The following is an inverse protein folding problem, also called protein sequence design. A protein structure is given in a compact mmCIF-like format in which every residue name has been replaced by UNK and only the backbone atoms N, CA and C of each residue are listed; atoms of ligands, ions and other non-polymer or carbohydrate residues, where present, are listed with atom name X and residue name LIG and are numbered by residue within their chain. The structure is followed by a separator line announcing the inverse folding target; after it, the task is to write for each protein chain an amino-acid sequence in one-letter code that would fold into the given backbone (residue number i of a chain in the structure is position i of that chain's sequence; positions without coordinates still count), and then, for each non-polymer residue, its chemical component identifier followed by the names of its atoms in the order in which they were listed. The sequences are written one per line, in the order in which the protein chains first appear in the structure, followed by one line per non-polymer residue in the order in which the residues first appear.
data_IF_723440179150
#
_entry.id   IF_723440179150
#
_cell.length_a   1.000
_cell.length_b   1.000
_cell.length_c   1.000
_cell.angle_alpha   90.00
_cell.angle_beta   90.00
_cell.angle_gamma   90.00
#
_symmetry.space_group_name_H-M   'P 1'
#
loop_
_entity.id
_entity.type
_entity.pdbx_description
1 polymer ?
#
# COMPACT_ATOMS: atom_id res chain seq x y z
N UNK A 1 -15.23 -32.58 -3.76
CA UNK A 1 -13.58 -33.23 -3.38
C UNK A 1 -13.28 -33.00 -1.95
N UNK A 2 -13.37 -34.37 -1.07
CA UNK A 2 -13.32 -34.78 0.23
C UNK A 2 -12.34 -34.89 0.75
N UNK A 3 -11.37 -34.86 1.73
CA UNK A 3 -10.54 -35.31 2.31
C UNK A 3 -10.68 -37.11 2.97
N UNK A 4 -9.65 -37.83 2.51
CA UNK A 4 -9.16 -38.98 2.95
C UNK A 4 -9.37 -39.63 4.11
N UNK A 5 -10.87 -39.73 5.41
CA UNK A 5 -10.81 -40.00 6.50
C UNK A 5 -9.63 -41.45 7.04
N UNK A 6 -9.93 -42.03 5.93
CA UNK A 6 -9.10 -43.70 5.82
C UNK A 6 -7.84 -43.20 6.09
N UNK A 7 -7.30 -42.52 4.96
CA UNK A 7 -5.64 -42.25 4.79
C UNK A 7 -5.49 -41.43 5.76
N UNK A 8 -6.26 -40.05 6.48
CA UNK A 8 -5.48 -39.62 7.55
C UNK A 8 -5.53 -39.80 9.03
N UNK A 9 -6.66 -40.92 9.13
CA UNK A 9 -6.63 -41.90 9.97
C UNK A 9 -5.05 -43.25 10.51
N UNK A 10 -4.65 -43.47 9.04
CA UNK A 10 -3.72 -44.30 8.58
C UNK A 10 -2.16 -43.86 9.43
N UNK A 11 -2.23 -42.52 8.40
CA UNK A 11 -1.32 -41.43 9.25
C UNK A 11 -1.01 -40.93 9.94
N UNK A 12 -1.92 -40.76 10.62
CA UNK A 12 -1.48 -40.01 12.20
C UNK A 12 -1.15 -41.47 13.36
N UNK A 13 -1.85 -42.17 12.81
CA UNK A 13 -0.80 -43.72 13.71
C UNK A 13 0.54 -43.61 13.12
N UNK A 14 0.61 -43.55 11.73
CA UNK A 14 2.16 -43.40 11.06
C UNK A 14 3.17 -42.52 11.95
N UNK A 15 2.57 -41.66 11.93
CA UNK A 15 3.33 -40.55 12.73
C UNK A 15 3.09 -40.32 14.36
N UNK A 16 2.50 -41.10 15.24
CA UNK A 16 2.71 -41.37 16.25
C UNK A 16 1.70 -40.11 16.78
N UNK A 17 0.30 -39.41 16.50
CA UNK A 17 0.03 -38.98 16.84
C UNK A 17 -1.67 -39.82 17.34
N UNK A 18 -1.85 -39.88 18.22
CA UNK A 18 -2.96 -40.33 19.14
C UNK A 18 -4.41 -39.65 19.36
N UNK A 19 -4.72 -38.90 18.91
CA UNK A 19 -6.10 -37.97 18.89
C UNK A 19 -6.25 -36.77 17.64
N UNK A 20 -7.31 -36.55 17.38
CA UNK A 20 -7.73 -35.50 16.24
C UNK A 20 -7.51 -34.12 17.15
N UNK A 21 -7.37 -34.22 18.22
CA UNK A 21 -7.29 -32.72 19.36
C UNK A 21 -5.46 -32.85 18.83
N UNK A 22 -4.71 -33.63 18.62
CA UNK A 22 -3.28 -33.07 19.04
C UNK A 22 -2.81 -32.80 17.42
N UNK A 23 -3.27 -33.44 16.48
CA UNK A 23 -3.18 -33.47 14.76
C UNK A 23 -3.94 -32.07 14.78
N UNK A 24 -4.99 -31.53 15.01
CA UNK A 24 -5.43 -29.84 15.30
C UNK A 24 -4.65 -29.35 15.67
N UNK A 25 -4.11 -29.10 17.13
CA UNK A 25 -3.24 -28.48 17.79
C UNK A 25 -1.75 -28.31 17.00
N UNK A 26 -1.24 -29.32 15.97
CA UNK A 26 0.11 -29.13 15.50
C UNK A 26 -0.62 -28.48 13.91
N UNK A 27 -1.42 -28.63 13.33
CA UNK A 27 -1.76 -27.87 12.66
C UNK A 27 -2.32 -26.60 12.61
N UNK A 28 -2.31 -25.89 13.70
CA UNK A 28 -2.63 -24.22 13.91
C UNK A 28 -4.14 -24.39 13.91
N UNK A 29 -4.97 -25.03 14.37
CA UNK A 29 -6.23 -24.76 14.13
C UNK A 29 -7.26 -26.14 15.52
N UNK A 30 -8.43 -25.44 15.78
CA UNK A 30 -9.13 -26.14 16.50
C UNK A 30 -10.16 -27.76 16.19
N UNK A 31 -9.96 -28.47 17.10
CA UNK A 31 -11.04 -29.46 17.03
C UNK A 31 -12.06 -29.16 15.99
N UNK A 32 -12.73 -28.34 16.45
CA UNK A 32 -14.04 -28.07 15.75
C UNK A 32 -13.61 -28.16 14.13
N UNK A 33 -12.95 -26.99 14.14
CA UNK A 33 -12.62 -26.60 12.27
C UNK A 33 -11.89 -27.85 12.12
N UNK A 34 -10.97 -28.73 12.55
CA UNK A 34 -10.38 -30.10 11.86
C UNK A 34 -11.55 -31.25 11.66
N UNK A 35 -12.17 -31.18 12.24
CA UNK A 35 -13.39 -31.60 12.56
C UNK A 35 -14.62 -31.60 11.16
N UNK A 36 -14.85 -30.43 10.90
CA UNK A 36 -15.72 -29.92 9.96
C UNK A 36 -14.51 -30.21 8.70
N UNK A 37 -13.67 -29.60 9.04
CA UNK A 37 -12.58 -30.32 7.28
C UNK A 37 -12.83 -31.53 6.94
N UNK A 38 -13.03 -32.82 8.16
CA UNK A 38 -13.01 -34.06 7.41
C UNK A 38 -14.51 -34.30 7.41
N UNK A 39 -15.40 -33.68 7.35
CA UNK A 39 -16.63 -33.50 6.80
C UNK A 39 -16.94 -33.77 5.39
N UNK A 40 -18.15 -34.72 4.92
CA UNK A 40 -17.61 -34.75 3.28
C UNK A 40 -18.90 -33.83 2.40
N UNK A 41 -19.32 -32.91 3.66
CA UNK A 41 -20.24 -31.89 3.09
C UNK A 41 -18.90 -30.92 3.25
N UNK A 42 -17.78 -30.54 3.28
CA UNK A 42 -17.09 -29.45 3.24
C UNK A 42 -16.02 -29.71 2.35
N UNK A 43 -15.81 -28.25 1.77
CA UNK A 43 -15.00 -28.18 0.85
C UNK A 43 -13.30 -27.65 1.56
N UNK A 44 -12.48 -28.02 1.33
CA UNK A 44 -11.57 -27.46 2.61
C UNK A 44 -10.60 -26.68 2.00
N UNK A 45 -10.27 -25.40 2.52
CA UNK A 45 -8.86 -24.62 2.21
C UNK A 45 -7.69 -25.52 1.81
N UNK A 46 -7.13 -24.24 0.84
CA UNK A 46 -6.18 -24.93 0.18
C UNK A 46 -4.89 -25.02 1.19
N UNK A 47 -4.54 -24.17 2.30
CA UNK A 47 -3.85 -23.90 3.21
C UNK A 47 -4.19 -24.84 4.43
N UNK A 48 -4.84 -25.16 4.83
CA UNK A 48 -5.51 -26.26 5.62
C UNK A 48 -4.99 -27.75 5.30
N UNK A 49 -5.18 -27.99 3.78
CA UNK A 49 -5.09 -29.34 3.28
C UNK A 49 -3.41 -29.28 3.28
N UNK A 50 -3.00 -28.23 2.80
CA UNK A 50 -1.04 -28.35 3.09
C UNK A 50 -0.67 -28.74 4.66
N UNK A 51 -1.36 -27.78 5.15
CA UNK A 51 -0.70 -27.87 7.15
C UNK A 51 -1.23 -29.54 7.56
N UNK A 52 -2.24 -30.33 6.74
CA UNK A 52 -2.61 -31.47 6.77
C UNK A 52 -1.31 -32.48 6.39
N UNK A 53 -1.24 -32.44 5.15
CA UNK A 53 -0.31 -33.11 4.08
C UNK A 53 1.43 -32.85 4.89
N UNK A 54 1.55 -32.06 5.14
CA UNK A 54 3.25 -31.62 5.69
C UNK A 54 2.88 -32.56 7.13
N UNK A 55 2.24 -32.33 7.40
CA UNK A 55 2.15 -33.07 9.32
C UNK A 55 2.08 -33.92 8.97
N UNK A 56 1.05 -34.68 8.45
CA UNK A 56 0.97 -36.29 8.42
C UNK A 56 2.03 -37.15 7.11
N UNK A 57 2.67 -36.21 6.37
CA UNK A 57 3.55 -36.16 5.49
C UNK A 57 3.00 -37.36 4.48
N UNK A 58 1.87 -37.26 3.74
CA UNK A 58 0.96 -38.02 2.52
C UNK A 58 1.03 -36.87 1.65
N UNK A 59 0.94 -37.35 0.34
CA UNK A 59 1.31 -36.95 -0.93
C UNK A 59 -0.72 -36.40 -0.97
N UNK A 60 -0.82 -35.37 -1.71
CA UNK A 60 -2.19 -34.56 -2.15
C UNK A 60 -3.24 -35.80 -2.78
N UNK A 61 -2.78 -36.72 -3.38
CA UNK A 61 -3.49 -37.91 -4.34
C UNK A 61 -3.76 -38.94 -4.00
N UNK A 62 -3.13 -38.75 -2.46
CA UNK A 62 -3.61 -40.20 -1.47
C UNK A 62 -4.70 -39.42 0.04
N UNK A 63 -4.81 -37.90 0.03
CA UNK A 63 -5.36 -36.99 0.74
C UNK A 63 -6.94 -36.69 0.46
N UNK A 64 -7.05 -36.50 -1.17
CA UNK A 64 -8.10 -36.04 -1.67
C UNK A 64 -9.10 -37.35 -2.25
N UNK A 65 -9.91 -37.34 -2.15
CA UNK A 65 -11.14 -37.85 -3.00
C UNK A 65 -12.13 -37.86 -3.92
N UNK A 66 -11.85 -37.25 -5.15
CA UNK A 66 -12.85 -37.18 -6.50
C UNK A 66 -14.43 -37.92 -6.49
N UNK A 67 -14.85 -37.19 -6.69
CA UNK A 67 -16.43 -37.90 -7.10
C UNK A 67 -16.51 -37.60 -8.61
N UNK A 68 -16.19 -37.15 -9.71
CA UNK A 68 -16.32 -37.23 -11.49
C UNK A 68 -15.14 -36.27 -11.61
N UNK A 69 -14.99 -37.08 -13.05
CA UNK A 69 -13.41 -36.24 -14.29
C UNK A 69 -13.53 -35.14 -14.59
N UNK A 70 -14.09 -34.13 -14.36
CA UNK A 70 -14.08 -32.78 -14.73
C UNK A 70 -13.39 -31.90 -14.20
N UNK A 71 -12.77 -32.15 -12.91
CA UNK A 71 -12.05 -31.41 -12.21
C UNK A 71 -10.40 -31.23 -12.31
N UNK A 72 -9.71 -32.21 -13.22
CA UNK A 72 -8.96 -32.72 -13.60
C UNK A 72 -7.31 -31.44 -13.50
N UNK A 73 -7.87 -30.58 -14.76
CA UNK A 73 -7.16 -29.61 -15.44
C UNK A 73 -6.70 -28.58 -13.91
N UNK A 74 -7.65 -28.35 -12.57
CA UNK A 74 -7.55 -27.33 -11.68
C UNK A 74 -6.37 -28.09 -10.79
N UNK A 75 -6.47 -29.88 -10.70
CA UNK A 75 -5.49 -30.30 -9.67
C UNK A 75 -4.52 -30.08 -10.41
N UNK A 76 -3.84 -30.51 -12.08
CA UNK A 76 -2.75 -30.60 -11.92
C UNK A 76 -1.98 -28.84 -12.15
N UNK A 77 -2.54 -27.80 -11.17
CA UNK A 77 -2.03 -26.80 -10.78
C UNK A 77 -1.51 -27.12 -9.59
N UNK A 78 -1.95 -27.90 -8.69
CA UNK A 78 -1.62 -27.71 -7.46
C UNK A 78 -0.32 -29.06 -7.40
N UNK A 79 0.63 -29.30 -8.41
CA UNK A 79 1.92 -29.95 -8.66
C UNK A 79 2.72 -29.76 -7.41
N UNK A 80 3.93 -30.35 -7.08
CA UNK A 80 4.70 -29.82 -6.15
C UNK A 80 5.54 -28.76 -6.07
N UNK A 81 5.39 -28.23 -7.61
CA UNK A 81 5.97 -26.96 -8.02
C UNK A 81 5.19 -25.81 -7.37
N UNK A 82 3.95 -26.51 -7.33
CA UNK A 82 2.96 -24.97 -6.71
C UNK A 82 2.71 -24.67 -4.94
N UNK A 83 3.61 -25.89 -4.01
CA UNK A 83 3.91 -26.66 -3.08
C UNK A 83 5.23 -25.51 -2.98
N UNK A 84 5.96 -25.15 -3.65
CA UNK A 84 7.32 -25.25 -3.29
C UNK A 84 7.14 -23.35 -3.55
N UNK A 85 5.78 -23.09 -4.12
CA UNK A 85 5.41 -21.24 -4.42
C UNK A 85 4.79 -20.59 -3.05
N UNK A 86 4.92 -21.15 -1.58
CA UNK A 86 4.33 -20.94 -0.77
C UNK A 86 5.01 -19.26 -0.60
N UNK A 87 4.42 -18.13 -1.32
CA UNK A 87 5.16 -16.83 -0.82
C UNK A 87 5.07 -16.37 0.39
N UNK A 88 5.97 -16.59 1.08
CA UNK A 88 5.92 -15.68 2.88
C UNK A 88 6.59 -14.82 2.88
N UNK A 89 5.26 -13.87 2.51
CA UNK A 89 5.78 -12.43 2.16
C UNK A 89 7.22 -11.18 3.24
N UNK A 90 7.07 -12.21 4.20
CA UNK A 90 8.64 -11.91 4.84
C UNK A 90 9.94 -12.10 4.25
N UNK A 91 9.54 -12.99 2.99
CA UNK A 91 11.39 -13.15 2.29
C UNK A 91 11.68 -12.40 1.72
N UNK A 92 10.64 -11.74 0.96
CA UNK A 92 10.63 -10.13 0.33
C UNK A 92 11.01 -9.08 1.40
N UNK A 93 10.60 -8.77 2.74
CA UNK A 93 11.03 -7.56 3.11
C UNK A 93 12.45 -7.84 3.13
N UNK A 94 12.78 -6.20 2.95
CA UNK A 94 13.88 -5.95 2.80
C UNK A 94 14.67 -5.04 3.69
N UNK A 95 15.69 -5.48 4.81
CA UNK A 95 16.14 -4.44 5.94
C UNK A 95 17.54 -3.99 5.74
N UNK A 96 17.34 -3.82 4.30
CA UNK A 96 19.21 -3.04 3.90
C UNK A 96 18.89 -1.97 3.14
N UNK A 97 19.87 -0.76 3.97
CA UNK A 97 19.67 0.47 3.81
C UNK A 97 20.69 1.19 2.99
N UNK A 98 20.93 1.88 2.67
CA UNK A 98 21.90 2.89 1.61
C UNK A 98 21.89 4.54 1.87
N UNK A 99 22.77 5.54 2.24
CA UNK A 99 22.75 6.71 2.50
C UNK A 99 22.37 7.46 0.80
N UNK A 100 21.54 8.31 1.02
CA UNK A 100 20.89 8.62 -0.47
C UNK A 100 21.27 10.29 -0.17
N UNK A 101 22.12 11.04 0.40
CA UNK A 101 22.25 12.08 0.88
C UNK A 101 22.79 12.96 -0.44
N UNK A 102 24.13 12.49 -0.86
CA UNK A 102 24.88 12.78 -1.97
C UNK A 102 24.84 11.72 -3.71
N UNK A 103 23.57 11.33 -3.65
CA UNK A 103 22.74 10.25 -4.71
C UNK A 103 22.71 11.65 -6.21
N UNK A 104 23.03 11.63 -6.93
CA UNK A 104 22.32 11.96 -8.37
C UNK A 104 22.32 11.26 -9.31
N UNK A 105 21.75 11.48 -10.25
CA UNK A 105 21.57 10.99 -11.81
C UNK A 105 22.95 10.63 -12.83
N UNK A 106 23.38 9.63 -12.70
CA UNK A 106 24.85 9.73 -14.02
C UNK A 106 23.92 9.79 -14.79
N UNK A 107 22.90 9.50 -15.86
CA UNK A 107 22.25 9.65 -16.79
C UNK A 107 20.73 10.29 -16.85
N UNK A 108 20.23 10.16 -18.42
CA UNK A 108 18.89 10.60 -18.02
C UNK A 108 17.74 9.62 -17.70
N UNK A 109 17.40 8.79 -16.23
CA UNK A 109 16.26 8.39 -16.18
C UNK A 109 15.05 8.48 -16.33
N UNK A 110 13.91 7.71 -17.23
CA UNK A 110 12.73 8.00 -17.18
C UNK A 110 12.09 7.49 -16.19
N UNK A 111 10.89 8.19 -15.85
CA UNK A 111 9.39 7.75 -15.18
C UNK A 111 8.57 8.13 -15.49
N UNK A 112 7.11 6.66 -15.69
CA UNK A 112 5.82 6.97 -15.67
C UNK A 112 4.93 6.88 -14.34
N UNK A 113 4.23 7.55 -14.49
CA UNK A 113 3.46 7.27 -13.25
C UNK A 113 1.99 6.86 -13.46
N UNK A 114 1.68 6.01 -12.86
CA UNK A 114 0.05 5.90 -12.62
C UNK A 114 -0.85 5.77 -11.54
N UNK A 115 -1.73 6.15 -11.35
CA UNK A 115 -2.63 6.66 -10.29
C UNK A 115 -1.91 7.65 -9.92
N UNK A 116 -1.24 9.00 -10.79
CA UNK A 116 -0.59 10.17 -10.10
C UNK A 116 -0.88 10.88 -8.84
N UNK A 117 -2.68 11.03 -9.06
CA UNK A 117 -3.42 12.06 -8.23
C UNK A 117 -2.76 13.49 -8.40
N UNK A 118 -2.47 14.31 -7.35
CA UNK A 118 -1.92 15.36 -7.50
C UNK A 118 -0.74 15.30 -7.64
N UNK A 119 -0.02 14.81 -7.77
CA UNK A 119 1.67 14.21 -8.04
C UNK A 119 2.45 14.37 -7.10
N UNK A 120 2.16 14.11 -5.92
CA UNK A 120 2.83 14.05 -4.78
C UNK A 120 3.90 12.58 -4.81
N UNK A 121 4.09 11.66 -5.55
CA UNK A 121 5.10 10.79 -5.84
C UNK A 121 5.83 11.60 -7.14
N UNK A 122 5.24 11.75 -7.81
CA UNK A 122 5.77 12.40 -9.29
C UNK A 122 6.64 13.47 -9.05
N UNK A 123 6.50 14.50 -8.26
CA UNK A 123 7.42 15.06 -8.09
C UNK A 123 8.24 15.10 -7.29
N UNK A 124 8.17 14.27 -6.25
CA UNK A 124 9.13 13.96 -5.43
C UNK A 124 10.56 12.52 -6.42
N UNK A 125 9.99 12.26 -7.12
CA UNK A 125 10.63 11.38 -7.80
C UNK A 125 11.25 12.31 -9.13
N UNK A 126 11.00 13.30 -9.43
CA UNK A 126 11.38 14.58 -10.11
C UNK A 126 12.53 14.96 -8.97
N UNK A 127 12.20 15.13 -8.03
CA UNK A 127 13.29 16.22 -6.94
C UNK A 127 14.82 14.94 -7.02
N UNK A 128 14.09 13.92 -7.03
CA UNK A 128 15.41 12.59 -6.73
C UNK A 128 16.09 13.26 -8.03
N UNK A 129 15.67 13.77 -9.39
CA UNK A 129 16.27 13.44 -10.75
C UNK A 129 15.52 12.99 -11.90
N UNK A 130 14.74 12.04 -11.69
CA UNK A 130 14.30 11.27 -12.32
C UNK A 130 13.26 12.52 -13.39
N UNK A 131 13.37 12.28 -15.01
CA UNK A 131 13.02 12.57 -15.90
C UNK A 131 10.85 12.24 -16.16
N UNK A 132 10.08 12.59 -15.89
CA UNK A 132 8.79 12.34 -15.67
C UNK A 132 8.52 12.47 -17.46
N UNK A 133 7.98 11.12 -17.96
CA UNK A 133 7.43 11.24 -19.53
C UNK A 133 6.09 11.17 -19.42
N UNK A 134 5.45 11.29 -18.16
CA UNK A 134 3.95 11.22 -18.06
C UNK A 134 3.33 10.55 -17.40
N UNK A 135 2.00 10.95 -16.34
CA UNK A 135 1.40 10.50 -15.98
C UNK A 135 -0.26 10.05 -16.45
N UNK A 136 -0.51 9.02 -15.62
CA UNK A 136 -1.44 8.52 -15.18
C UNK A 136 -3.06 8.78 -14.30
N UNK A 137 -4.26 9.11 -14.82
CA UNK A 137 -4.69 9.85 -13.63
C UNK A 137 -6.21 9.94 -13.90
N UNK A 138 -7.03 9.65 -13.22
CA UNK A 138 -8.82 9.91 -13.29
C UNK A 138 -9.18 11.00 -13.26
N UNK A 139 -8.92 11.15 -12.02
CA UNK A 139 -9.63 12.73 -11.70
C UNK A 139 -9.15 13.79 -12.51
N UNK A 140 -10.52 14.40 -13.12
CA UNK A 140 -9.85 15.80 -13.52
C UNK A 140 -9.50 16.95 -12.59
N UNK A 141 -9.89 17.00 -11.41
CA UNK A 141 -8.91 18.02 -10.70
C UNK A 141 -7.89 17.95 -10.32
N UNK A 142 -7.51 16.42 -10.36
CA UNK A 142 -5.99 16.18 -10.49
C UNK A 142 -5.17 16.05 -11.37
N UNK A 143 -5.34 15.95 -12.13
CA UNK A 143 -5.13 15.80 -13.92
C UNK A 143 -4.63 17.56 -13.96
N UNK A 144 -5.82 18.44 -13.98
CA UNK A 144 -5.88 20.20 -14.25
C UNK A 144 -4.26 20.85 -13.15
N UNK A 145 -4.45 19.87 -12.21
CA UNK A 145 -3.29 19.96 -10.97
C UNK A 145 -2.11 20.13 -11.65
N UNK A 146 -1.83 18.70 -12.29
CA UNK A 146 -0.54 18.31 -13.06
C UNK A 146 -0.39 18.85 -13.95
N UNK A 147 -1.16 19.11 -14.73
CA UNK A 147 -1.14 19.90 -16.13
C UNK A 147 -0.65 21.24 -16.15
N UNK A 148 -1.21 22.11 -14.56
CA UNK A 148 -0.76 23.61 -14.45
C UNK A 148 0.73 23.46 -13.57
N UNK A 149 1.09 22.70 -13.20
CA UNK A 149 2.07 22.56 -12.39
C UNK A 149 3.59 22.25 -13.16
N UNK A 150 3.36 21.28 -13.92
CA UNK A 150 4.13 20.63 -15.71
C UNK A 150 3.35 20.88 -16.46
N UNK A 151 3.51 21.60 -17.33
CA UNK A 151 2.64 21.75 -18.70
C UNK A 151 3.43 20.69 -19.52
N UNK A 152 4.69 20.38 -19.31
CA UNK A 152 5.32 19.59 -20.08
C UNK A 152 5.21 17.97 -20.01
N UNK A 153 4.32 17.53 -18.80
CA UNK A 153 4.49 16.68 -18.64
C UNK A 153 2.90 16.02 -20.03
N UNK A 154 3.10 14.65 -20.50
CA UNK A 154 2.38 13.92 -20.96
C UNK A 154 1.37 13.36 -19.71
N UNK A 155 0.15 14.16 -19.38
CA UNK A 155 -0.86 13.85 -18.37
C UNK A 155 -1.89 12.99 -19.64
N UNK A 156 -2.53 11.62 -19.28
CA UNK A 156 -3.43 11.22 -19.59
C UNK A 156 -4.42 11.05 -18.35
N UNK A 157 -5.41 11.48 -19.03
CA UNK A 157 -6.72 11.89 -18.16
C UNK A 157 -7.65 10.64 -18.82
N UNK A 158 -7.96 9.55 -17.97
CA UNK A 158 -8.51 8.47 -18.17
C UNK A 158 -8.26 7.08 -17.01
N UNK A 159 -9.48 6.28 -17.35
CA UNK A 159 -9.92 4.85 -16.54
C UNK A 159 -8.58 3.82 -17.05
N UNK A 160 -7.62 3.86 -15.79
CA UNK A 160 -6.38 2.98 -16.16
C UNK A 160 -6.95 1.43 -16.69
N UNK A 161 -7.85 1.24 -16.52
CA UNK A 161 -8.75 -0.35 -17.13
C UNK A 161 -8.73 -0.42 -18.51
N UNK A 162 -9.27 0.89 -18.77
CA UNK A 162 -9.37 1.49 -20.29
C UNK A 162 -7.96 1.19 -20.62
N UNK A 163 -7.25 1.43 -20.09
CA UNK A 163 -5.92 2.53 -20.98
C UNK A 163 -4.92 0.63 -21.27
N UNK A 164 -5.17 0.66 -19.79
CA UNK A 164 -4.34 -0.93 -19.95
C UNK A 164 -4.69 -2.09 -20.57
N UNK A 165 -6.37 -2.44 -21.33
CA UNK A 165 -6.62 -3.29 -22.10
C UNK A 165 -6.33 -2.83 -23.16
N UNK A 166 -6.28 -1.83 -23.75
CA UNK A 166 -6.02 -0.98 -25.36
C UNK A 166 -4.73 -1.25 -25.33
N UNK A 167 -3.78 -1.60 -24.42
CA UNK A 167 -2.50 -1.00 -24.74
C UNK A 167 -2.09 0.05 -24.47
N UNK A 168 -1.36 0.69 -23.53
CA UNK A 168 -0.58 2.14 -23.31
C UNK A 168 0.27 2.73 -24.71
N UNK A 169 1.17 1.55 -24.95
CA UNK A 169 1.74 1.65 -25.95
C UNK A 169 0.86 2.64 -27.56
N UNK A 170 -0.67 2.20 -27.37
CA UNK A 170 -1.53 2.56 -28.54
C UNK A 170 -1.97 4.30 -28.04
N UNK A 171 -2.06 4.88 -26.81
CA UNK A 171 -2.04 5.74 -26.28
C UNK A 171 -1.69 7.05 -27.31
N UNK A 172 -2.44 8.06 -27.90
CA UNK A 172 -1.94 9.13 -28.69
C UNK A 172 -1.52 10.10 -27.95
N UNK A 173 -1.15 10.04 -26.79
CA UNK A 173 -0.56 10.71 -25.53
C UNK A 173 0.97 10.29 -24.95
N UNK A 174 0.89 9.07 -25.28
CA UNK A 174 2.10 7.78 -25.12
C UNK A 174 3.38 7.82 -25.89
N UNK A 175 4.11 8.21 -25.70
CA UNK A 175 5.44 8.09 -26.35
C UNK A 175 6.36 7.82 -25.66
N UNK A 176 7.62 6.75 -26.22
CA UNK A 176 8.20 5.92 -25.65
C UNK A 176 9.94 6.28 -26.66
N UNK A 177 10.69 6.76 -26.45
CA UNK A 177 11.84 6.71 -27.61
C UNK A 177 12.90 5.54 -27.55
N UNK A 178 12.58 5.32 -26.03
CA UNK A 178 13.95 4.31 -25.60
C UNK A 178 12.91 4.09 -24.41
N UNK A 179 14.16 2.68 -23.72
CA UNK A 179 13.56 1.82 -22.99
C UNK A 179 12.95 2.15 -21.83
N UNK A 180 11.99 2.67 -21.04
CA UNK A 180 11.59 3.01 -19.57
C UNK A 180 12.11 2.32 -18.64
N UNK A 181 12.67 3.02 -17.82
CA UNK A 181 13.46 3.30 -16.52
C UNK A 181 13.01 2.85 -15.34
N UNK A 182 11.73 3.79 -14.96
CA UNK A 182 11.08 3.24 -13.85
C UNK A 182 9.25 3.34 -14.39
N UNK A 183 8.71 2.74 -13.95
CA UNK A 183 7.23 2.61 -13.59
C UNK A 183 7.01 2.84 -12.26
N UNK A 184 6.04 3.83 -11.84
CA UNK A 184 5.87 4.39 -10.32
C UNK A 184 4.28 4.07 -10.55
N UNK A 185 3.99 3.73 -9.08
CA UNK A 185 2.20 3.72 -8.58
C UNK A 185 1.57 3.77 -7.38
N UNK A 186 0.40 4.33 -7.30
CA UNK A 186 0.23 4.11 -6.05
C UNK A 186 -1.16 3.60 -5.94
N UNK A 187 -1.88 2.48 -6.64
CA UNK A 187 -3.00 2.35 -6.69
C UNK A 187 -3.91 1.45 -5.19
N UNK A 188 -5.05 2.35 -5.35
CA UNK A 188 -5.90 2.13 -3.82
C UNK A 188 -6.11 0.73 -3.49
N UNK A 189 -5.70 0.72 -1.95
CA UNK A 189 -6.41 -0.82 -1.83
C UNK A 189 -7.91 -0.98 -1.93
N UNK A 190 -8.94 -0.40 -1.58
CA UNK A 190 -10.10 -0.10 -1.54
C UNK A 190 -10.92 -1.79 -2.30
N UNK A 191 -10.46 -1.83 -3.43
CA UNK A 191 -10.65 -2.95 -4.44
C UNK A 191 -10.46 -4.27 -4.00
N UNK A 192 -9.96 -4.81 -3.07
CA UNK A 192 -9.41 -5.76 -2.45
C UNK A 192 -10.63 -6.23 -1.49
N UNK A 193 -11.35 -5.16 -0.81
CA UNK A 193 -13.00 -5.20 0.13
C UNK A 193 -13.81 -6.07 -0.71
N UNK A 194 -13.94 -6.58 -1.70
CA UNK A 194 -15.22 -6.46 -2.80
C UNK A 194 -14.53 -8.21 -3.11
N UNK A 195 -13.49 -8.19 -3.59
CA UNK A 195 -13.22 -9.80 -3.74
C UNK A 195 -13.20 -11.04 -2.66
N UNK A 196 -14.62 -11.65 -2.63
CA UNK A 196 -15.17 -12.50 -1.78
C UNK A 196 -13.79 -13.63 -1.85
N UNK A 197 -13.41 -14.00 -0.47
CA UNK A 197 -13.45 -15.21 0.18
C UNK A 197 -12.93 -16.68 -0.71
N UNK A 198 -12.46 -16.32 -2.23
CA UNK A 198 -12.75 -17.97 -2.90
C UNK A 198 -11.31 -17.54 -4.17
N UNK A 199 -10.95 -17.09 -4.49
CA UNK A 199 -10.20 -17.23 -6.36
C UNK A 199 -9.16 -16.32 -6.63
N UNK A 200 -7.62 -16.68 -5.29
CA UNK A 200 -6.57 -16.10 -6.05
C UNK A 200 -6.28 -15.13 -7.33
N UNK A 201 -6.04 -15.47 -8.25
CA UNK A 201 -5.87 -14.77 -9.45
C UNK A 201 -6.77 -14.03 -9.83
N UNK A 202 -8.19 -14.76 -9.47
CA UNK A 202 -9.44 -14.14 -10.89
C UNK A 202 -9.59 -13.21 -9.60
N UNK A 203 -9.93 -13.34 -8.16
CA UNK A 203 -9.92 -11.97 -7.36
C UNK A 203 -9.41 -10.85 -7.82
N UNK A 204 -7.48 -11.06 -8.32
CA UNK A 204 -6.80 -9.65 -9.01
C UNK A 204 -7.27 -8.68 -9.65
N UNK A 205 -7.65 -9.59 -10.80
CA UNK A 205 -8.48 -8.98 -12.20
C UNK A 205 -9.56 -7.66 -11.89
N UNK A 206 -10.29 -8.30 -10.46
CA UNK A 206 -11.37 -7.04 -10.24
C UNK A 206 -11.00 -6.04 -9.56
N UNK A 207 -9.35 -5.79 -9.40
CA UNK A 207 -8.56 -5.23 -8.60
C UNK A 207 -8.03 -3.95 -9.26
N UNK A 208 -7.85 -2.20 -9.19
CA UNK A 208 -6.61 -1.77 -9.39
C UNK A 208 -5.01 -2.26 -9.97
N UNK A 209 -4.89 -3.57 -9.12
CA UNK A 209 -3.47 -3.98 -9.01
C UNK A 209 -3.40 -4.66 -10.38
N UNK A 210 -4.53 -4.73 -11.38
CA UNK A 210 -4.74 -5.80 -12.56
C UNK A 210 -4.24 -5.45 -13.28
N UNK A 211 -4.73 -3.57 -14.04
CA UNK A 211 -4.01 -3.06 -15.00
C UNK A 211 -2.70 -2.10 -14.57
N UNK A 212 -2.18 -2.03 -13.40
CA UNK A 212 -0.94 -2.18 -13.01
C UNK A 212 0.04 -2.67 -13.89
N UNK A 213 -0.13 -4.56 -13.10
CA UNK A 213 0.53 -4.97 -14.21
C UNK A 213 0.71 -5.57 -15.42
N UNK A 214 -0.58 -5.55 -16.17
CA UNK A 214 -0.79 -5.16 -17.54
C UNK A 214 0.41 -4.14 -17.70
N UNK A 215 -0.16 -3.16 -17.51
CA UNK A 215 1.26 -1.76 -18.10
C UNK A 215 2.83 -2.39 -17.85
N UNK A 216 2.85 -2.60 -16.38
CA UNK A 216 4.39 -3.38 -15.97
C UNK A 216 4.60 -4.09 -17.06
N UNK A 217 4.34 -5.36 -17.20
CA UNK A 217 4.57 -6.43 -18.41
C UNK A 217 4.48 -5.69 -19.91
N UNK A 218 3.26 -4.75 -20.49
CA UNK A 218 3.50 -4.42 -21.44
C UNK A 218 4.75 -3.17 -21.60
N UNK A 219 5.10 -2.75 -20.53
CA UNK A 219 6.58 -1.99 -21.08
C UNK A 219 7.66 -2.37 -20.37
N UNK A 220 7.55 -3.52 -19.22
CA UNK A 220 8.92 -3.91 -19.19
C UNK A 220 10.05 -3.51 -18.74
N UNK A 221 9.75 -2.31 -17.62
CA UNK A 221 10.54 -1.43 -16.86
C UNK A 221 11.78 -1.64 -16.45
N UNK A 222 12.97 -1.35 -16.14
CA UNK A 222 13.99 -1.38 -15.75
C UNK A 222 13.60 -2.11 -14.12
N UNK A 223 13.19 -0.80 -13.08
CA UNK A 223 12.67 -0.88 -12.17
C UNK A 223 11.17 -0.45 -11.77
N UNK A 224 10.30 -1.24 -11.13
CA UNK A 224 9.26 -0.47 -10.79
C UNK A 224 8.88 -0.25 -9.21
N UNK A 225 8.19 0.97 -8.68
CA UNK A 225 7.77 1.34 -7.47
C UNK A 225 6.37 1.21 -7.47
N UNK A 226 6.00 0.28 -6.29
CA UNK A 226 4.55 0.40 -6.20
C UNK A 226 4.14 0.74 -4.55
N UNK A 227 3.24 1.31 -4.67
CA UNK A 227 2.57 2.20 -3.18
C UNK A 227 1.28 1.53 -2.64
N UNK A 228 1.26 1.32 -1.40
CA UNK A 228 -0.03 1.40 -0.94
C UNK A 228 0.29 1.92 1.21
N UNK A 229 -0.82 1.27 1.36
CA UNK A 229 -0.87 1.80 2.72
C UNK A 229 -0.37 0.47 3.76
N UNK A 230 -0.18 1.42 4.64
CA UNK A 230 0.81 0.08 5.55
C UNK A 230 -0.34 -1.16 5.64
N UNK A 231 -1.71 -0.89 5.90
CA UNK A 231 -2.61 -1.88 5.67
C UNK A 231 -2.68 -3.23 4.70
N UNK A 232 -1.91 -3.07 3.92
CA UNK A 232 -1.88 -4.21 3.24
C UNK A 232 -0.96 -5.23 3.33
N UNK A 233 0.12 -5.21 4.20
CA UNK A 233 0.61 -5.94 4.80
C UNK A 233 0.04 -7.21 5.43
N UNK A 234 -1.02 -6.72 5.88
CA UNK A 234 -2.05 -7.76 6.93
C UNK A 234 -3.72 -8.00 6.28
N UNK A 235 -3.73 -7.11 5.14
CA UNK A 235 -4.69 -7.59 5.02
C UNK A 235 -5.49 -8.92 4.19
N UNK A 236 -6.37 -9.31 4.58
CA UNK A 236 -6.57 -10.78 4.36
C UNK A 236 -5.52 -11.80 4.47
N UNK A 237 -4.46 -11.69 6.17
CA UNK A 237 -4.24 -12.11 6.43
C UNK A 237 -2.73 -12.44 6.59
N UNK A 238 -1.96 -11.48 5.47
CA UNK A 238 -1.12 -11.12 4.36
C UNK A 238 -1.28 -11.71 2.78
N UNK A 239 -2.84 -12.46 2.57
CA UNK A 239 -2.69 -13.25 1.19
C UNK A 239 -2.39 -12.39 0.15
N UNK A 240 -3.23 -11.06 0.48
CA UNK A 240 -2.97 -10.04 -0.79
C UNK A 240 -2.06 -9.86 -1.19
N UNK A 241 -1.07 -9.28 -0.24
CA UNK A 241 0.34 -8.91 -0.60
C UNK A 241 0.98 -9.88 -1.17
N UNK A 242 1.12 -11.63 -0.74
CA UNK A 242 1.57 -12.46 -1.06
C UNK A 242 1.39 -12.63 -2.49
N UNK A 243 0.15 -12.56 -2.79
CA UNK A 243 -0.57 -12.65 -4.47
C UNK A 243 0.00 -11.92 -5.16
N UNK A 244 -0.10 -10.24 -4.63
CA UNK A 244 1.29 -8.89 -5.87
C UNK A 244 1.93 -9.70 -5.48
N UNK A 245 2.92 -9.94 -5.02
CA UNK A 245 4.53 -10.43 -4.75
C UNK A 245 5.13 -11.65 -5.95
N UNK A 246 3.87 -12.41 -5.59
CA UNK A 246 3.89 -13.47 -6.74
C UNK A 246 3.77 -12.77 -8.59
N UNK A 247 2.58 -12.59 -8.51
CA UNK A 247 2.56 -11.75 -9.87
C UNK A 247 3.39 -11.12 -10.33
N UNK A 248 4.34 -10.11 -9.51
CA UNK A 248 5.15 -9.58 -9.84
C UNK A 248 6.23 -10.11 -10.30
N UNK A 249 6.66 -11.27 -9.14
CA UNK A 249 7.93 -12.38 -9.57
C UNK A 249 8.08 -13.34 -11.13
N UNK A 250 6.35 -13.32 -11.21
CA UNK A 250 5.88 -13.77 -12.42
C UNK A 250 6.30 -12.92 -13.61
N UNK A 251 6.39 -11.83 -13.49
CA UNK A 251 6.49 -10.74 -14.44
C UNK A 251 8.23 -10.81 -14.59
N UNK A 252 8.96 -11.69 -14.14
CA UNK A 252 10.31 -11.24 -14.16
C UNK A 252 10.81 -10.46 -13.80
N UNK A 253 10.67 -9.77 -12.40
CA UNK A 253 11.10 -9.20 -11.53
C UNK A 253 11.76 -9.83 -9.98
N UNK A 254 13.23 -9.21 -9.54
CA UNK A 254 13.27 -9.44 -8.09
C UNK A 254 12.46 -8.52 -7.26
N UNK A 255 11.69 -8.75 -7.00
CA UNK A 255 10.66 -8.14 -5.87
C UNK A 255 11.13 -7.93 -3.73
N UNK A 256 10.89 -6.52 -3.86
CA UNK A 256 11.50 -6.08 -2.09
C UNK A 256 10.53 -5.38 -1.89
N UNK A 257 10.55 -5.28 -0.51
CA UNK A 257 9.43 -4.37 0.17
C UNK A 257 9.72 -3.91 1.21
N UNK A 258 9.00 -2.74 1.94
CA UNK A 258 9.47 -2.48 3.42
C UNK A 258 8.21 -1.48 3.90
N UNK A 259 7.76 -0.93 4.83
CA UNK A 259 6.88 -0.45 5.27
C UNK A 259 7.93 0.85 6.14
N UNK A 260 7.90 1.74 4.94
CA UNK A 260 8.32 3.55 5.18
C UNK A 260 7.37 4.46 5.76
N UNK A 261 8.09 5.49 7.27
CA UNK A 261 7.20 5.96 7.70
C UNK A 261 7.53 7.15 7.55
N UNK A 262 7.17 8.16 6.40
CA UNK A 262 7.36 9.31 6.54
C UNK A 262 7.98 10.46 7.68
N UNK A 263 7.67 10.35 8.39
CA UNK A 263 8.56 11.19 9.48
C UNK A 263 9.53 10.99 9.39
N UNK A 264 10.64 9.81 9.01
CA UNK A 264 12.09 9.48 8.94
C UNK A 264 12.58 10.21 7.80
N UNK A 265 11.91 10.67 6.45
CA UNK A 265 12.09 11.22 5.95
C UNK A 265 11.88 12.68 5.32
N UNK A 266 12.09 13.03 6.32
CA UNK A 266 12.21 15.27 6.47
C UNK A 266 10.73 15.30 6.52
N UNK A 267 9.32 14.89 6.58
CA UNK A 267 8.35 14.92 6.46
C UNK A 267 7.65 15.15 7.93
N UNK A 268 6.34 16.09 8.45
CA UNK A 268 6.23 16.54 9.56
C UNK A 268 4.88 15.80 9.59
N UNK A 269 5.02 14.74 9.59
CA UNK A 269 3.72 13.48 9.77
C UNK A 269 4.45 11.94 9.66
N UNK A 270 3.43 11.55 10.72
CA UNK A 270 3.55 10.23 10.76
C UNK A 270 2.88 9.42 10.04
N UNK A 271 3.14 9.23 9.01
CA UNK A 271 2.27 8.64 7.80
C UNK A 271 3.53 6.99 7.00
N UNK A 272 2.67 5.60 7.65
CA UNK A 272 3.39 4.78 7.07
C UNK A 272 2.96 4.09 5.45
N UNK A 273 3.50 3.77 4.74
CA UNK A 273 3.39 3.04 3.44
C UNK A 273 4.21 1.92 3.19
N UNK A 274 3.71 1.18 3.01
CA UNK A 274 4.60 0.07 1.98
C UNK A 274 5.09 0.32 1.05
N UNK A 275 6.20 0.03 0.60
CA UNK A 275 6.51 0.85 -0.63
C UNK A 275 7.50 -0.58 -1.27
N UNK A 276 7.20 -1.10 -2.53
CA UNK A 276 7.24 -2.20 -3.07
C UNK A 276 8.29 -1.93 -4.02
N UNK A 277 9.16 -2.27 -4.36
CA UNK A 277 10.00 -2.54 -5.54
C UNK A 277 10.83 -3.60 -6.59
N UNK A 278 10.31 -3.47 -7.46
CA UNK A 278 10.78 -4.91 -8.47
C UNK A 278 11.97 -3.90 -9.01
N UNK A 279 12.68 -5.23 -8.92
CA UNK A 279 14.08 -4.70 -9.92
C UNK A 279 14.08 -6.21 -11.64
N UNK A 280 14.06 -5.83 -12.29
CA UNK A 280 14.11 -6.87 -13.37
C UNK A 280 15.08 -7.44 -13.29
N UNK A 281 14.86 -8.67 -14.03
CA UNK A 281 16.08 -10.12 -13.25
C UNK A 281 17.18 -10.42 -14.35
N UNK A 282 17.07 -9.50 -15.82
CA UNK A 282 18.53 -9.10 -16.03
C UNK A 282 19.48 -8.35 -15.54
N UNK A 283 18.92 -7.10 -15.39
CA UNK A 283 20.06 -6.15 -14.27
C UNK A 283 20.52 -7.16 -12.89
N UNK A 284 19.35 -7.71 -12.16
CA UNK A 284 19.91 -8.59 -10.88
C UNK A 284 21.04 -9.36 -11.48
N UNK A 285 21.23 -10.32 -12.51
CA UNK A 285 22.00 -10.82 -12.92
C UNK A 285 23.90 -10.00 -13.29
N UNK A 286 23.38 -8.84 -13.46
CA UNK A 286 24.88 -7.86 -13.52
C UNK A 286 24.68 -6.60 -12.64
N UNK A 287 24.36 -6.85 -11.63
CA UNK A 287 24.33 -5.93 -10.17
C UNK A 287 25.68 -6.24 -9.93
N UNK A 288 26.43 -4.69 -9.57
CA UNK A 288 27.60 -5.04 -8.58
C UNK A 288 27.11 -4.70 -7.10
N UNK A 289 26.29 -4.06 -6.50
CA UNK A 289 25.68 -3.84 -5.68
C UNK A 289 24.06 -3.81 -5.83
N UNK A 290 23.71 -4.85 -4.86
CA UNK A 290 22.00 -5.28 -4.57
C UNK A 290 21.52 -4.13 -3.94
N UNK A 291 20.24 -3.97 -4.12
CA UNK A 291 19.40 -2.76 -3.60
C UNK A 291 19.35 -2.68 -2.12
N UNK A 292 19.20 -1.60 -2.01
CA UNK A 292 19.11 -0.97 -0.77
C UNK A 292 18.10 0.15 -0.51
N UNK A 293 16.91 0.00 0.48
CA UNK A 293 16.26 1.43 1.12
C UNK A 293 16.66 2.77 1.07
N UNK A 294 16.42 3.31 1.39
CA UNK A 294 16.46 5.00 1.92
C UNK A 294 17.08 4.93 3.11
N UNK A 295 18.40 5.50 3.85
CA UNK A 295 18.40 5.17 5.50
C UNK A 295 17.62 6.75 5.68
N UNK A 296 17.27 6.63 7.19
CA UNK A 296 16.44 6.66 7.82
C UNK A 296 17.44 8.75 7.66
N UNK A 297 16.72 9.63 8.20
CA UNK A 297 16.99 10.92 8.16
C UNK A 297 17.12 11.27 9.60
N UNK A 298 18.63 11.64 10.07
CA UNK A 298 18.24 11.99 11.14
C UNK A 298 17.49 13.50 11.95
N UNK A 299 17.03 13.81 10.47
CA UNK A 299 16.01 14.81 11.22
C UNK A 299 14.92 14.54 11.46
N UNK A 300 14.04 15.25 12.82
CA UNK A 300 13.00 14.62 13.11
C UNK A 300 11.70 15.79 12.76
N UNK A 301 11.14 16.64 11.92
CA UNK A 301 10.50 18.06 11.92
C UNK A 301 9.20 17.47 12.71
N UNK A 302 8.93 19.14 12.99
CA UNK A 302 7.09 18.31 13.95
C UNK A 302 6.77 19.99 13.24
N UNK A 303 5.06 19.98 13.77
CA UNK A 303 4.53 20.63 12.93
C UNK A 303 4.87 22.02 12.85
N UNK A 304 5.72 22.84 14.01
CA UNK A 304 6.05 23.92 13.57
C UNK A 304 7.41 24.67 12.65
N UNK A 305 7.83 23.45 12.43
CA UNK A 305 8.91 23.17 11.19
C UNK A 305 8.21 23.37 9.88
N UNK A 306 7.32 22.84 9.51
CA UNK A 306 6.45 22.52 8.49
C UNK A 306 5.56 23.88 8.00
N UNK A 307 4.75 24.48 9.46
CA UNK A 307 4.27 25.58 8.81
C UNK A 307 4.62 26.61 9.37
N UNK A 308 6.50 26.87 9.76
CA UNK A 308 6.52 28.59 9.89
C UNK A 308 6.40 28.87 8.53
N UNK A 309 6.01 30.06 8.42
CA UNK A 309 5.68 31.40 7.88
C UNK A 309 5.07 30.75 6.59
N UNK A 310 4.08 30.03 6.74
CA UNK A 310 2.78 29.59 6.12
C UNK A 310 1.96 30.36 5.07
N UNK A 311 1.48 30.73 3.94
CA UNK A 311 0.90 31.47 3.25
C UNK A 311 -0.21 31.02 3.54
N UNK A 312 -1.55 32.34 3.77
CA UNK A 312 -2.71 31.87 4.18
C UNK A 312 -3.31 31.45 2.80
N UNK A 313 -4.55 30.77 3.33
CA UNK A 313 -4.74 29.90 1.99
C UNK A 313 -6.40 29.62 2.40
N UNK A 314 -7.49 29.21 1.51
CA UNK A 314 -8.56 28.74 1.88
C UNK A 314 -8.67 27.49 3.07
N UNK A 315 -9.90 27.09 3.69
CA UNK A 315 -10.22 25.76 4.83
C UNK A 315 -11.22 25.96 4.71
N UNK A 316 -11.79 24.69 5.16
CA UNK A 316 -13.07 24.06 5.96
C UNK A 316 -13.81 24.93 7.14
N UNK A 317 -14.05 24.81 7.35
CA UNK A 317 -14.51 25.64 9.01
C UNK A 317 -15.29 24.47 9.71
N UNK A 318 -15.13 24.42 11.30
CA UNK A 318 -16.21 23.26 11.62
C UNK A 318 -17.57 24.13 11.53
N UNK A 319 -18.24 22.96 11.95
CA UNK A 319 -19.54 23.56 12.18
C UNK A 319 -19.62 24.31 14.21
N UNK A 320 -20.60 24.48 14.12
CA UNK A 320 -20.25 25.63 15.72
C UNK A 320 -20.42 24.93 16.62
N UNK A 321 -21.20 23.27 16.86
CA UNK A 321 -21.38 22.79 17.47
C UNK A 321 -19.91 22.20 17.42
N UNK A 322 -18.92 21.27 17.01
CA UNK A 322 -17.95 20.93 16.72
C UNK A 322 -16.73 21.93 17.25
N UNK A 323 -16.76 22.85 17.42
CA UNK A 323 -15.78 24.07 17.47
C UNK A 323 -15.91 24.07 18.73
N UNK A 324 -17.14 24.20 19.42
CA UNK A 324 -16.95 24.18 21.02
C UNK A 324 -16.52 23.17 21.55
N UNK A 325 -16.60 21.89 21.29
CA UNK A 325 -16.06 20.61 21.67
C UNK A 325 -14.95 20.86 21.78
N UNK A 326 -14.21 21.35 20.71
CA UNK A 326 -12.60 21.46 20.49
C UNK A 326 -11.86 22.49 21.27
N UNK A 327 -12.52 23.47 21.15
CA UNK A 327 -12.10 24.41 22.18
C UNK A 327 -11.66 23.70 23.86
N UNK A 328 -12.20 23.21 24.21
CA UNK A 328 -12.10 22.38 25.57
C UNK A 328 -10.63 21.28 24.99
N UNK A 329 -10.29 20.85 23.92
CA UNK A 329 -8.99 20.38 24.07
C UNK A 329 -7.41 21.15 23.67
N UNK A 330 -7.06 20.76 24.93
CA UNK A 330 -5.88 21.43 24.47
C UNK A 330 -4.64 20.93 23.62
N UNK A 331 -3.80 21.67 23.61
CA UNK A 331 -2.44 21.55 22.00
C UNK A 331 -2.14 20.19 22.28
N UNK A 332 -1.78 18.68 21.44
CA UNK A 332 -1.40 17.61 21.96
C UNK A 332 -2.70 17.09 22.25
N UNK A 333 -3.63 17.05 22.56
CA UNK A 333 -4.61 16.83 23.94
C UNK A 333 -5.93 16.00 22.18
N UNK A 334 -7.23 14.95 22.64
CA UNK A 334 -7.96 14.35 22.77
C UNK A 334 -9.25 14.59 23.28
N UNK A 335 -10.36 13.71 22.44
CA UNK A 335 -11.44 13.54 23.25
C UNK A 335 -11.48 13.02 24.96
N UNK A 336 -10.02 12.90 25.51
CA UNK A 336 -9.85 12.18 26.73
C UNK A 336 -9.58 13.38 27.69
N UNK A 337 -9.81 14.40 27.19
CA UNK A 337 -8.89 15.73 27.85
C UNK A 337 -10.65 16.95 27.88
N UNK A 338 -11.99 16.03 27.46
CA UNK A 338 -12.71 16.64 27.52
C UNK A 338 -13.65 16.04 28.92
N UNK A 339 -14.11 17.07 29.30
CA UNK A 339 -15.44 16.93 30.36
C UNK A 339 -16.11 15.35 30.05
N UNK A 340 -16.12 14.34 30.64
CA UNK A 340 -16.79 13.85 30.98
C UNK A 340 -18.43 13.04 30.08
N UNK A 341 -19.08 14.20 30.54
CA UNK A 341 -20.85 14.43 29.83
C UNK A 341 -20.32 14.77 28.56
N UNK A 342 -19.27 15.65 28.26
CA UNK A 342 -19.14 16.11 26.91
C UNK A 342 -18.15 14.86 25.91
N UNK A 343 -17.08 14.48 26.63
CA UNK A 343 -16.99 13.21 26.02
C UNK A 343 -18.11 12.24 25.38
N UNK A 344 -18.64 11.89 26.36
CA UNK A 344 -20.00 10.74 26.16
C UNK A 344 -20.78 11.18 25.22
N UNK A 345 -21.08 12.70 25.03
CA UNK A 345 -21.99 12.89 23.75
C UNK A 345 -21.20 13.31 22.58
N UNK A 346 -20.37 13.79 22.35
CA UNK A 346 -18.94 13.32 21.07
C UNK A 346 -18.79 12.25 20.72
N UNK A 347 -18.25 11.24 21.55
CA UNK A 347 -17.77 10.29 21.35
C UNK A 347 -19.21 9.20 20.65
N UNK A 348 -20.32 9.69 21.82
CA UNK A 348 -21.03 8.84 21.25
C UNK A 348 -21.06 7.18 21.45
N UNK A 349 -21.22 6.17 21.02
CA UNK A 349 -21.13 3.96 21.10
C UNK A 349 -19.48 4.06 20.72
N UNK A 350 -18.58 5.30 20.44
CA UNK A 350 -17.24 5.16 20.68
C UNK A 350 -16.56 5.14 21.85
N UNK A 351 -17.09 5.66 22.56
CA UNK A 351 -16.76 6.06 24.18
C UNK A 351 -16.47 4.67 24.75
N UNK A 352 -17.08 3.82 24.93
CA UNK A 352 -17.42 2.38 25.43
C UNK A 352 -16.24 1.23 24.60
N UNK A 353 -15.73 1.76 23.23
CA UNK A 353 -14.81 0.57 22.40
C UNK A 353 -13.76 0.69 23.14
N UNK A 354 -13.14 -0.38 23.40
CA UNK A 354 -12.02 -0.63 23.65
C UNK A 354 -11.24 -0.46 22.72
N UNK A 355 -9.69 -0.05 22.75
CA UNK A 355 -8.44 0.30 21.77
C UNK A 355 -8.45 2.09 21.50
N UNK A 356 -8.31 2.58 22.50
CA UNK A 356 -7.39 3.84 22.41
C UNK A 356 -8.02 5.26 21.22
N UNK A 357 -9.04 5.18 20.43
CA UNK A 357 -9.42 5.70 19.44
C UNK A 357 -8.78 7.59 19.37
N UNK A 358 -7.56 7.82 19.94
CA UNK A 358 -7.08 8.94 20.13
C UNK A 358 -6.75 9.69 18.94
N UNK A 359 -8.03 9.86 18.01
CA UNK A 359 -8.25 10.24 16.68
C UNK A 359 -9.07 11.71 16.37
N UNK A 360 -9.59 11.16 17.51
CA UNK A 360 -11.43 11.93 17.32
C UNK A 360 -10.89 12.97 18.53
N UNK A 361 -11.42 14.16 18.15
CA UNK A 361 -11.18 15.36 18.79
C UNK A 361 -9.78 15.69 18.92
N UNK A 362 -9.08 15.46 18.18
CA UNK A 362 -7.81 15.07 18.17
C UNK A 362 -7.13 16.78 17.32
N UNK A 363 -6.46 17.66 18.69
CA UNK A 363 -6.25 18.83 18.59
C UNK A 363 -4.35 18.66 18.35
N UNK A 364 -3.63 18.84 17.24
CA UNK A 364 -1.91 18.30 17.18
C UNK A 364 -1.55 19.73 18.27
N UNK A 365 -0.07 19.16 18.59
CA UNK A 365 0.92 20.58 18.93
C UNK A 365 1.60 21.04 18.15
N UNK A 366 2.39 21.97 18.39
CA UNK A 366 3.43 22.18 17.59
C UNK A 366 4.84 21.17 17.71
N UNK A 367 4.59 20.75 18.43
CA UNK A 367 6.21 19.85 19.14
C UNK A 367 5.93 18.70 18.65
N UNK A 368 5.18 17.94 17.67
CA UNK A 368 5.10 17.09 17.26
C UNK A 368 4.85 17.02 15.89
N UNK A 369 5.16 15.74 15.56
CA UNK A 369 4.75 15.79 13.93
C UNK A 369 3.11 15.06 13.53
N UNK A 370 2.56 15.68 12.89
CA UNK A 370 0.95 15.21 12.43
C UNK A 370 0.77 14.23 12.43
N UNK A 371 -0.38 13.72 12.73
CA UNK A 371 -1.13 12.23 12.71
C UNK A 371 -1.65 11.97 10.96
N UNK A 372 -1.45 10.92 10.21
CA UNK A 372 -1.52 10.82 8.50
C UNK A 372 -3.02 11.71 8.18
N UNK A 373 -2.72 12.77 7.52
CA UNK A 373 -3.80 13.42 6.85
C UNK A 373 -4.65 12.66 5.57
N UNK A 374 -5.85 12.37 6.09
CA UNK A 374 -6.86 12.02 5.46
C UNK A 374 -7.76 12.93 4.27
N UNK A 375 -8.67 12.65 3.25
CA UNK A 375 -9.24 13.03 2.41
C UNK A 375 -9.75 13.84 2.79
N UNK A 376 -10.30 14.62 3.95
CA UNK A 376 -11.60 15.01 4.55
C UNK A 376 -10.67 15.73 6.29
N UNK A 377 -9.82 16.99 6.10
CA UNK A 377 -9.97 17.49 7.66
C UNK A 377 -10.50 17.74 8.93
N UNK A 378 -11.69 17.69 8.48
CA UNK A 378 -13.45 17.83 9.44
C UNK A 378 -13.58 15.79 9.71
N UNK A 379 -13.24 15.03 9.73
CA UNK A 379 -13.61 13.76 9.61
C UNK A 379 -13.79 13.47 10.96
N UNK A 380 -14.79 13.33 11.53
CA UNK A 380 -14.78 12.52 13.06
C UNK A 380 -13.89 12.41 13.24
N UNK A 381 -13.68 11.00 12.87
CA UNK A 381 -12.53 9.71 13.62
C UNK A 381 -11.31 9.99 12.94
N UNK A 382 -10.79 10.91 12.29
CA UNK A 382 -9.16 11.73 11.88
C UNK A 382 -8.98 12.92 12.01
N UNK A 383 -9.69 13.73 13.32
CA UNK A 383 -9.49 14.89 13.09
C UNK A 383 -8.03 15.61 13.09
N UNK A 384 -7.44 16.53 12.62
CA UNK A 384 -6.40 17.13 12.60
C UNK A 384 -7.01 18.54 13.04
N UNK A 385 -7.24 18.96 14.55
CA UNK A 385 -7.51 20.52 14.70
C UNK A 385 -6.09 21.24 14.94
N UNK A 386 -6.38 22.64 14.50
CA UNK A 386 -4.83 23.40 14.34
C UNK A 386 -4.27 24.21 15.95
N UNK A 387 -2.97 24.32 15.93
CA UNK A 387 -2.49 23.81 17.46
C UNK A 387 -3.34 25.08 18.28
N UNK A 388 -2.95 26.19 17.61
CA UNK A 388 -3.52 27.52 17.93
C UNK A 388 -5.12 28.15 18.06
N UNK A 389 -5.55 27.28 16.62
CA UNK A 389 -6.71 27.90 16.37
C UNK A 389 -8.01 26.93 16.13
N UNK A 390 -9.28 26.87 16.99
CA UNK A 390 -9.95 26.04 16.81
C UNK A 390 -11.05 25.97 15.35
N UNK A 391 -10.05 25.11 14.21
CA UNK A 391 -10.39 24.86 13.08
C UNK A 391 -8.93 23.43 12.34
N UNK A 392 -9.90 23.39 11.49
CA UNK A 392 -9.05 22.41 10.75
C UNK A 392 -7.38 22.95 9.98
N UNK A 393 -7.04 22.19 9.84
CA UNK A 393 -5.78 23.13 9.12
C UNK A 393 -6.25 23.32 7.61
N UNK A 394 -5.78 24.83 7.08
CA UNK A 394 -5.92 25.09 5.79
C UNK A 394 -5.35 24.61 5.07
N UNK A 395 -5.89 24.82 3.41
CA UNK A 395 -5.51 23.73 2.44
C UNK A 395 -3.64 24.00 2.27
N UNK A 396 -3.17 25.30 2.40
CA UNK A 396 -1.70 25.33 2.50
C UNK A 396 -1.00 24.85 3.39
N UNK A 397 -1.58 24.76 4.56
CA UNK A 397 -0.66 24.02 5.73
C UNK A 397 -1.02 22.61 5.54
N UNK A 398 -2.02 21.99 4.78
CA UNK A 398 -2.19 20.70 4.71
C UNK A 398 -1.21 19.76 3.89
N UNK A 399 -0.99 21.13 3.00
CA UNK A 399 -0.19 20.49 1.50
C UNK A 399 1.41 20.42 1.92
N UNK A 400 2.18 21.64 3.10
CA UNK A 400 3.13 21.53 3.78
C UNK A 400 3.09 20.58 4.18
N UNK A 401 2.34 20.20 5.41
CA UNK A 401 2.88 18.57 6.30
C UNK A 401 2.69 17.48 5.61
N UNK A 402 2.05 17.43 3.88
CA UNK A 402 2.51 16.40 2.84
C UNK A 402 3.79 16.83 1.98
N UNK A 403 5.04 17.78 3.01
CA UNK A 403 5.84 18.34 2.31
C UNK A 403 5.85 18.94 0.57
N UNK A 404 4.58 19.25 -0.04
CA UNK A 404 4.50 20.26 -1.50
C UNK A 404 4.63 21.10 -1.15
N UNK A 405 5.79 21.67 -2.32
CA UNK A 405 6.03 23.10 -1.96
C UNK A 405 5.08 24.12 -2.50
N UNK A 406 5.37 25.39 -2.02
CA UNK A 406 4.62 26.35 -2.33
C UNK A 406 4.00 26.98 -3.67
N UNK A 407 5.04 26.56 -4.28
CA UNK A 407 5.07 27.14 -5.48
C UNK A 407 3.71 26.08 -6.41
N UNK A 408 3.43 25.28 -5.37
CA UNK A 408 2.84 23.58 -5.92
C UNK A 408 1.21 24.10 -6.06
N UNK A 409 0.42 24.70 -6.90
CA UNK A 409 -0.77 24.89 -7.27
C UNK A 409 -1.96 23.79 -7.34
N UNK A 410 -2.90 23.68 -6.68
CA UNK A 410 -4.12 23.24 -6.56
C UNK A 410 -4.94 23.30 -7.70
N UNK A 411 -5.69 22.54 -8.14
CA UNK A 411 -7.18 23.16 -9.12
C UNK A 411 -7.93 21.99 -8.35
N UNK A 412 -9.66 22.37 -8.66
CA UNK A 412 -10.34 22.24 -8.00
C UNK A 412 -11.20 22.63 -6.90
N UNK A 413 -11.91 22.52 -6.63
CA UNK A 413 -13.00 22.72 -5.24
C UNK A 413 -11.85 22.56 -4.14
N UNK A 414 -12.27 23.63 -2.98
CA UNK A 414 -11.38 23.54 -1.71
C UNK A 414 -11.75 21.62 -1.08
N UNK A 415 -12.64 21.28 -1.15
CA UNK A 415 -12.68 19.44 -0.94
C UNK A 415 -12.28 18.97 -1.95
N UNK A 416 -12.11 18.93 -3.11
CA UNK A 416 -11.40 18.42 -4.16
C UNK A 416 -9.86 18.32 -3.60
N UNK A 417 -9.59 19.76 -3.27
CA UNK A 417 -8.03 20.08 -3.09
C UNK A 417 -7.26 19.33 -1.44
N UNK A 418 -8.39 19.13 -0.68
CA UNK A 418 -8.10 18.31 0.76
C UNK A 418 -8.28 16.54 -0.04
N UNK A 419 -8.88 16.28 -1.11
CA UNK A 419 -8.77 14.84 -1.27
C UNK A 419 -7.41 14.10 -2.07
N UNK A 420 -7.08 15.34 -3.18
CA UNK A 420 -5.74 15.12 -3.87
C UNK A 420 -4.66 15.42 -2.29
N UNK A 421 -4.46 16.67 -1.71
CA UNK A 421 -3.26 16.02 -0.99
C UNK A 421 -3.55 15.28 -0.27
N UNK A 422 -4.47 14.77 0.47
CA UNK A 422 -4.67 13.78 1.67
C UNK A 422 -4.74 12.29 1.28
N UNK A 423 -4.40 11.79 -0.47
CA UNK A 423 -4.29 10.58 -1.09
C UNK A 423 -2.87 11.04 -1.33
N UNK A 424 -1.94 11.99 -1.47
CA UNK A 424 -0.89 11.81 -1.83
C UNK A 424 0.51 11.04 -1.03
N UNK A 425 1.14 10.61 -1.83
CA UNK A 425 2.76 10.31 -1.31
C UNK A 425 3.02 11.49 -0.82
N UNK A 426 3.67 11.38 0.44
CA UNK A 426 4.62 12.71 0.85
C UNK A 426 5.61 12.91 -0.38
N UNK A 427 5.96 14.18 -0.97
CA UNK A 427 6.88 14.27 -1.68
C UNK A 427 8.10 14.03 -1.37
N UNK A 428 8.15 14.64 0.08
CA UNK A 428 10.04 14.24 0.38
C UNK A 428 10.57 12.46 0.74
N UNK A 429 9.46 12.17 1.31
CA UNK A 429 9.10 10.15 1.26
C UNK A 429 9.73 9.53 -0.25
N UNK A 430 8.90 10.16 -0.96
CA UNK A 430 8.99 10.08 -2.87
C UNK A 430 10.12 10.05 -3.18
N UNK A 431 10.97 11.48 -3.37
CA UNK A 431 12.76 11.47 -3.23
C UNK A 431 13.48 10.64 -2.76
N UNK A 432 13.22 10.34 -1.27
CA UNK A 432 14.27 9.46 -0.52
C UNK A 432 14.38 7.95 -1.67
N UNK A 433 12.90 7.51 -1.83
CA UNK A 433 13.05 6.69 -2.61
C UNK A 433 13.53 6.50 -4.13
N UNK A 434 13.38 7.43 -4.84
CA UNK A 434 13.37 7.79 -5.90
C UNK A 434 15.36 7.71 -5.88
N UNK A 435 15.54 8.50 -4.81
CA UNK A 435 17.39 8.49 -5.07
C UNK A 435 17.51 7.22 -4.80
N UNK A 436 17.30 6.32 -3.87
CA UNK A 436 17.59 4.58 -3.63
C UNK A 436 17.59 3.87 -4.86
N UNK A 437 16.35 4.49 -5.65
CA UNK A 437 16.61 3.92 -6.79
C UNK A 437 17.11 4.43 -8.31
N UNK A 438 17.80 5.53 -7.95
CA UNK A 438 19.09 6.24 -8.82
C UNK A 438 20.34 5.72 -8.28
N UNK A 439 20.76 5.58 -7.12
CA UNK A 439 21.79 4.45 -6.49
C UNK A 439 21.59 3.34 -7.00
N UNK A 440 20.64 2.52 -7.47
CA UNK A 440 20.89 1.03 -7.88
C UNK A 440 20.68 1.16 -9.59
N UNK A 441 19.89 1.88 -10.15
CA UNK A 441 20.62 2.27 -11.77
C UNK A 441 21.40 3.15 -12.07
N UNK A 442 22.53 3.78 -11.57
CA UNK A 442 23.71 4.10 -11.62
C UNK A 442 24.79 3.27 -11.73
N UNK A 443 24.74 2.15 -11.41
CA UNK A 443 25.77 1.14 -12.01
C UNK A 443 25.44 0.06 -12.97
N UNK A 444 24.31 0.64 -14.03
CA UNK A 444 24.51 0.10 -15.09
C UNK A 444 24.60 1.20 -16.86
#
# INVERSE_FOLDING_TARGET
MFINKDIVKLAMKKNNIATQTELAERIGMSKSQLSQMLSDDFCPIKTNVLNLMNELKIPFKELIIEETGEHMEQLELITDESIANNINRYEYKLDRYTDVKNISPQKDYTVLETFAGAGGLSLGLEEAGLNSIGAIELDKDACKTLKKNRPHWNVIQGDIVNIANNGIKNHELFTLDKELDVLSGGYPCQSFSYAGKRHGLEDIRGTLFYPYSQILNELTPKVFIAENVKGLVNHDEGRTLETMLDVFSQSGYTVYWNVLNAWNYDVAQKRERIVIIGIRNDLIKKQKKPFAFPEISTTKPVLKDALKNVPDSQGTPYSEKKKKVLELVPPGGCWVNLPENIAKDYMGASYHSGGGKRGMARRISWDEPSLTLTTSPSQKQTERCHPSETRPFKVREYARIQSFPDSWKFEGSVTSIYKQIGNAVPVKLAKYVGLAVIDYLNQF
#
